data_IF_932390692510
#
_entry.id   IF_932390692510
#
_cell.length_a   1.000
_cell.length_b   1.000
_cell.length_c   1.000
_cell.angle_alpha   90.00
_cell.angle_beta   90.00
_cell.angle_gamma   90.00
#
_symmetry.space_group_name_H-M   'P 1'
#
loop_
_entity.id
_entity.type
_entity.pdbx_description
1 polymer ?
#
# COMPACT_ATOMS: atom_id res chain seq x y z
N UNK A 1 -8.80 -13.56 32.51
CA UNK A 1 -7.36 -14.86 32.52
C UNK A 1 -6.42 -14.65 31.61
N UNK A 2 -6.66 -15.29 29.82
CA UNK A 2 -5.83 -14.55 29.15
C UNK A 2 -5.86 -13.57 28.48
N UNK A 3 -6.68 -12.74 28.55
CA UNK A 3 -6.89 -11.37 27.87
C UNK A 3 -6.05 -10.26 28.96
N UNK A 4 -5.57 -10.51 30.42
CA UNK A 4 -5.18 -9.82 31.41
C UNK A 4 -3.50 -10.02 31.44
N UNK A 5 -3.30 -11.28 30.60
CA UNK A 5 -1.81 -11.43 30.85
C UNK A 5 -0.92 -10.86 29.35
N UNK A 6 -1.97 -10.89 28.40
CA UNK A 6 -1.85 -10.41 27.19
C UNK A 6 -1.07 -8.66 27.07
N UNK A 7 -2.15 -8.47 28.09
CA UNK A 7 -2.19 -6.92 28.28
C UNK A 7 -1.12 -6.88 28.75
N UNK A 8 -1.01 -7.17 30.05
CA UNK A 8 0.43 -7.27 30.73
C UNK A 8 1.72 -7.64 29.77
N UNK A 9 1.87 -8.47 28.97
CA UNK A 9 2.87 -8.96 28.29
C UNK A 9 3.06 -7.91 27.16
N UNK A 10 2.13 -7.45 26.17
CA UNK A 10 1.87 -6.06 25.53
C UNK A 10 2.55 -4.31 26.16
N UNK A 11 2.14 -4.23 28.03
CA UNK A 11 2.80 -2.98 28.22
C UNK A 11 4.10 -3.39 28.41
N UNK A 12 4.27 -4.52 29.03
CA UNK A 12 6.09 -4.63 29.18
C UNK A 12 6.83 -4.53 28.02
N UNK A 13 6.40 -5.35 26.68
CA UNK A 13 6.84 -5.28 25.51
C UNK A 13 7.36 -3.85 25.19
N UNK A 14 5.94 -2.49 25.44
CA UNK A 14 6.34 -1.59 24.87
C UNK A 14 7.17 -0.92 25.98
N UNK A 15 6.80 -0.93 27.31
CA UNK A 15 8.15 0.18 28.21
C UNK A 15 9.66 -0.64 27.61
N UNK A 16 9.95 -1.85 27.32
CA UNK A 16 11.37 -2.46 28.01
C UNK A 16 11.79 -3.21 26.51
N UNK A 17 11.08 -3.31 25.80
CA UNK A 17 11.30 -4.38 24.43
C UNK A 17 12.43 -4.17 23.36
N UNK A 18 12.15 -2.38 23.00
CA UNK A 18 13.39 -1.93 22.20
C UNK A 18 14.94 -2.10 22.91
N UNK A 19 14.83 -1.08 24.15
CA UNK A 19 15.79 -2.03 25.04
C UNK A 19 16.65 -3.46 24.83
N UNK A 20 15.61 -4.20 25.38
CA UNK A 20 16.01 -5.97 25.16
C UNK A 20 16.67 -6.29 23.81
N UNK A 21 15.55 -5.77 22.71
CA UNK A 21 16.64 -6.24 21.41
C UNK A 21 17.52 -5.41 20.82
N UNK A 22 17.75 -4.27 21.33
CA UNK A 22 19.20 -3.51 21.23
C UNK A 22 20.23 -4.38 21.89
N UNK A 23 19.99 -4.78 23.12
CA UNK A 23 20.68 -5.59 23.83
C UNK A 23 21.14 -6.68 23.04
N UNK A 24 20.23 -7.22 22.66
CA UNK A 24 19.92 -8.87 21.75
C UNK A 24 20.68 -8.29 20.86
N UNK A 25 20.64 -7.33 20.13
CA UNK A 25 21.50 -7.55 18.85
C UNK A 25 22.67 -7.31 18.85
N UNK A 26 23.67 -6.20 19.92
CA UNK A 26 24.40 -6.29 20.35
C UNK A 26 25.21 -7.54 21.09
N UNK A 27 24.83 -8.38 21.99
CA UNK A 27 25.22 -9.37 22.57
C UNK A 27 24.86 -11.08 21.66
N UNK A 28 23.87 -10.73 21.01
CA UNK A 28 23.55 -11.97 20.51
C UNK A 28 23.17 -12.55 18.93
N UNK A 29 23.27 -11.65 18.09
CA UNK A 29 22.85 -11.04 16.67
C UNK A 29 22.12 -12.54 16.11
N UNK A 30 22.33 -13.80 16.44
CA UNK A 30 21.77 -15.10 16.05
C UNK A 30 20.33 -15.22 16.16
N UNK A 31 20.70 -15.07 18.01
CA UNK A 31 19.27 -15.12 18.39
C UNK A 31 18.66 -13.95 17.79
N UNK A 32 19.36 -12.92 17.50
CA UNK A 32 18.28 -11.41 17.17
C UNK A 32 17.62 -12.17 15.81
N UNK A 33 17.93 -12.67 14.75
CA UNK A 33 17.91 -12.81 13.66
C UNK A 33 16.73 -14.13 14.19
N UNK A 34 16.81 -14.96 14.37
CA UNK A 34 15.79 -15.99 14.63
C UNK A 34 14.29 -15.51 14.93
N UNK A 35 14.59 -14.52 16.23
CA UNK A 35 13.39 -13.15 16.26
C UNK A 35 12.91 -12.96 15.11
N UNK A 36 13.08 -11.98 14.42
CA UNK A 36 13.27 -11.44 13.62
C UNK A 36 12.41 -12.57 12.33
N UNK A 37 12.90 -13.45 12.02
CA UNK A 37 12.16 -14.70 11.29
C UNK A 37 11.11 -15.52 11.61
N UNK A 38 11.27 -15.26 13.08
CA UNK A 38 9.84 -15.76 13.57
C UNK A 38 8.31 -14.97 13.41
N UNK A 39 8.55 -13.68 13.03
CA UNK A 39 7.69 -12.68 13.36
C UNK A 39 7.04 -12.40 11.57
N UNK A 40 7.75 -12.81 10.75
CA UNK A 40 8.23 -12.85 9.63
C UNK A 40 7.09 -13.67 8.94
N UNK A 41 5.95 -13.28 8.10
CA UNK A 41 5.07 -13.94 7.70
C UNK A 41 5.43 -14.94 7.29
N UNK A 42 5.13 -16.05 6.73
CA UNK A 42 5.63 -17.37 6.17
C UNK A 42 5.78 -17.40 4.82
N UNK A 43 4.33 -17.00 4.21
CA UNK A 43 4.21 -16.40 2.71
C UNK A 43 5.08 -14.83 2.47
N UNK A 44 6.76 -14.10 3.18
CA UNK A 44 7.00 -12.94 2.99
C UNK A 44 7.40 -13.60 1.48
N UNK A 45 6.28 -13.30 0.32
CA UNK A 45 6.34 -12.54 -0.87
C UNK A 45 6.96 -11.05 -0.72
N UNK A 46 8.31 -10.87 -0.81
CA UNK A 46 8.94 -9.90 -0.65
C UNK A 46 8.05 -9.23 -2.25
N UNK A 47 7.50 -8.73 -2.21
CA UNK A 47 6.91 -8.46 -3.79
C UNK A 47 8.04 -7.80 -4.83
N UNK A 48 8.17 -9.12 -5.40
CA UNK A 48 8.82 -8.95 -6.67
C UNK A 48 7.43 -8.13 -7.47
N UNK A 49 8.08 -6.95 -7.93
CA UNK A 49 7.23 -6.11 -8.70
C UNK A 49 7.20 -7.24 -10.22
N UNK A 50 5.26 -7.35 -9.72
CA UNK A 50 4.62 -8.33 -10.53
C UNK A 50 4.94 -7.88 -12.20
N UNK A 51 5.39 -6.51 -12.49
CA UNK A 51 6.07 -6.47 -13.86
C UNK A 51 7.02 -7.10 -13.67
N UNK A 52 8.07 -6.97 -13.15
CA UNK A 52 9.67 -7.40 -13.71
C UNK A 52 10.06 -8.98 -13.81
N UNK A 53 8.52 -9.61 -13.59
CA UNK A 53 8.41 -11.22 -14.24
C UNK A 53 7.91 -10.91 -15.81
N UNK A 54 7.33 -10.02 -16.04
CA UNK A 54 6.37 -10.29 -17.87
C UNK A 54 7.70 -9.59 -18.08
N UNK A 55 7.16 -10.05 -19.51
CA UNK A 55 7.95 -9.57 -21.09
C UNK A 55 7.43 -8.62 -21.18
N UNK A 56 7.98 -7.37 -22.13
CA UNK A 56 7.44 -6.23 -22.46
C UNK A 56 6.24 -6.27 -23.33
N UNK A 57 6.38 -7.78 -24.39
CA UNK A 57 4.79 -8.04 -24.79
C UNK A 57 3.07 -8.14 -23.57
N UNK A 58 3.77 -9.06 -22.40
CA UNK A 58 3.23 -8.69 -21.85
C UNK A 58 2.40 -8.03 -20.84
N UNK A 59 3.47 -6.86 -20.56
CA UNK A 59 3.05 -5.62 -20.44
C UNK A 59 2.06 -4.65 -21.28
N UNK A 60 2.78 -4.46 -22.29
CA UNK A 60 1.84 -4.00 -23.45
C UNK A 60 0.39 -4.35 -23.55
N UNK A 61 0.49 -5.40 -23.53
CA UNK A 61 -1.11 -6.42 -23.29
C UNK A 61 -1.46 -6.37 -22.25
N UNK A 62 -1.32 -5.61 -21.36
CA UNK A 62 -1.66 -5.44 -19.65
C UNK A 62 -2.44 -3.73 -19.88
N UNK A 63 -1.21 -2.86 -20.62
CA UNK A 63 -1.35 -1.62 -20.76
C UNK A 63 -2.98 -1.10 -21.50
N UNK A 64 -3.16 -2.12 -22.72
CA UNK A 64 -4.46 -2.34 -23.66
C UNK A 64 -5.41 -2.58 -23.00
N UNK A 65 -5.90 -3.43 -22.40
CA UNK A 65 -6.27 -3.88 -21.37
C UNK A 65 -6.87 -2.99 -20.29
N UNK A 66 -5.89 -2.26 -19.82
CA UNK A 66 -6.05 -1.20 -19.15
C UNK A 66 -7.00 -0.02 -19.64
N UNK A 67 -6.33 0.42 -20.62
CA UNK A 67 -6.58 1.73 -21.51
C UNK A 67 -8.50 1.33 -22.07
N UNK A 68 -8.43 -0.03 -22.06
CA UNK A 68 -10.47 -0.35 -22.82
C UNK A 68 -11.18 -0.46 -21.16
N UNK A 69 -10.70 -0.64 -20.40
CA UNK A 69 -11.25 0.11 -19.08
C UNK A 69 -11.36 1.31 -18.44
N UNK A 70 -10.50 2.36 -18.46
CA UNK A 70 -10.20 3.14 -18.14
C UNK A 70 -10.98 4.50 -19.08
N UNK A 71 -10.74 4.05 -20.79
CA UNK A 71 -11.43 4.97 -21.82
C UNK A 71 -12.83 5.30 -21.33
N UNK A 72 -14.02 4.70 -21.01
CA UNK A 72 -15.62 5.12 -20.82
C UNK A 72 -15.06 6.33 -19.85
N UNK A 73 -14.45 5.89 -18.73
CA UNK A 73 -14.41 7.31 -17.65
C UNK A 73 -13.83 8.64 -17.87
N UNK A 74 -12.92 8.51 -19.52
CA UNK A 74 -12.28 9.88 -20.09
C UNK A 74 -12.89 10.32 -20.90
N UNK A 75 -14.25 9.54 -21.35
CA UNK A 75 -15.19 10.36 -22.24
C UNK A 75 -16.17 10.86 -22.04
N UNK A 76 -16.80 11.42 -20.90
CA UNK A 76 -17.71 11.96 -20.07
C UNK A 76 -17.76 13.79 -21.06
N UNK A 77 -18.87 13.99 -20.98
CA UNK A 77 -18.75 14.53 -22.64
C UNK A 77 -18.11 16.39 -22.75
N UNK A 78 -17.16 17.09 -23.49
CA UNK A 78 -17.02 17.84 -24.30
C UNK A 78 -18.58 18.30 -24.59
N UNK A 79 -19.68 18.41 -23.39
CA UNK A 79 -20.81 19.30 -23.60
C UNK A 79 -20.82 21.13 -23.15
N UNK A 80 -19.89 21.48 -23.16
CA UNK A 80 -19.47 23.00 -23.00
C UNK A 80 -19.71 23.90 -24.67
N UNK A 81 -20.96 23.88 -24.99
CA UNK A 81 -21.78 24.48 -26.21
C UNK A 81 -21.23 25.62 -25.83
N UNK A 82 -20.36 26.96 -26.65
CA UNK A 82 -20.44 27.99 -26.04
C UNK A 82 -21.62 28.94 -26.49
N UNK A 83 -22.96 29.56 -25.36
CA UNK A 83 -23.96 30.01 -25.67
C UNK A 83 -24.54 30.19 -24.35
N UNK A 84 -23.45 31.21 -23.16
CA UNK A 84 -24.42 31.62 -22.06
C UNK A 84 -24.18 32.97 -21.41
N UNK A 85 -23.72 33.43 -22.77
CA UNK A 85 -23.12 35.06 -22.51
C UNK A 85 -24.01 36.22 -23.04
N UNK A 86 -25.43 35.56 -23.42
CA UNK A 86 -26.17 36.14 -24.35
C UNK A 86 -27.34 36.99 -23.56
N UNK A 87 -27.55 36.35 -22.49
CA UNK A 87 -28.80 36.31 -21.45
C UNK A 87 -28.28 37.40 -20.50
N UNK A 88 -27.33 38.52 -20.68
CA UNK A 88 -27.16 39.09 -19.37
C UNK A 88 -27.21 40.91 -19.94
N UNK A 89 -27.67 41.29 -20.44
CA UNK A 89 -28.12 42.13 -21.78
C UNK A 89 -28.92 42.64 -21.66
N UNK A 90 -30.50 43.06 -21.28
CA UNK A 90 -31.74 43.38 -21.19
C UNK A 90 -32.74 43.23 -20.19
N UNK A 91 -33.16 44.05 -19.59
CA UNK A 91 -34.10 44.48 -18.62
C UNK A 91 -34.41 45.64 -18.01
N UNK A 92 -34.85 46.71 -17.95
CA UNK A 92 -35.18 47.64 -16.99
C UNK A 92 -34.64 48.31 -15.88
#
# INVERSE_FOLDING_TARGET
MGDDFLAAVRADFRAHGAGVLAEVRADKPDQYLKIVLSVLPKDFDVAVNQLDALSDDEIRSRIRALENVVKPFLEEPSDLGPNRLSDAAGGA
#
